data_IF_745829393592
#
_entry.id   IF_745829393592
#
_cell.length_a   1.000
_cell.length_b   1.000
_cell.length_c   1.000
_cell.angle_alpha   90.00
_cell.angle_beta   90.00
_cell.angle_gamma   90.00
#
_symmetry.space_group_name_H-M   'P 1'
#
loop_
_entity.id
_entity.type
_entity.pdbx_description
1 polymer ?
#
# COMPACT_ATOMS: atom_id res chain seq x y z
N UNK A 1 -8.18 -15.91 24.19
CA UNK A 1 -6.93 -16.07 24.26
C UNK A 1 -7.32 -18.04 24.21
N UNK A 2 -6.71 -18.25 22.33
CA UNK A 2 -6.30 -19.99 22.55
C UNK A 2 -5.18 -20.70 23.64
N UNK A 3 -5.50 -21.83 23.67
CA UNK A 3 -4.59 -22.50 24.74
C UNK A 3 -4.10 -23.26 23.93
N UNK A 4 -2.75 -22.97 23.03
CA UNK A 4 -1.86 -23.44 22.29
C UNK A 4 -1.02 -24.88 23.10
N UNK A 5 -1.44 -25.34 24.05
CA UNK A 5 -0.74 -26.54 24.71
C UNK A 5 -1.76 -27.72 24.24
N UNK A 6 -3.01 -27.28 24.04
CA UNK A 6 -4.27 -27.89 23.47
C UNK A 6 -3.96 -28.80 22.17
N UNK A 7 -2.63 -28.03 20.87
CA UNK A 7 -2.67 -28.67 20.12
C UNK A 7 -0.97 -29.43 20.17
N UNK A 8 -0.82 -30.32 18.98
CA UNK A 8 0.24 -30.55 18.55
C UNK A 8 1.59 -29.67 18.24
N UNK A 9 3.04 -29.69 18.97
CA UNK A 9 4.08 -28.90 18.66
C UNK A 9 4.25 -28.80 16.89
N UNK A 10 3.73 -29.18 15.92
CA UNK A 10 3.96 -29.38 14.88
C UNK A 10 2.92 -28.31 13.96
N UNK A 11 1.31 -28.66 14.56
CA UNK A 11 0.37 -27.63 14.49
C UNK A 11 0.94 -25.95 14.62
N UNK A 12 1.36 -26.02 16.38
CA UNK A 12 1.51 -24.42 16.27
C UNK A 12 2.65 -23.93 15.59
N UNK A 13 3.72 -24.36 15.54
CA UNK A 13 4.86 -23.81 14.55
C UNK A 13 4.39 -23.87 13.01
N UNK A 14 3.49 -24.98 12.23
CA UNK A 14 3.01 -24.28 11.38
C UNK A 14 1.96 -23.22 11.00
N UNK A 15 1.09 -22.89 11.74
CA UNK A 15 0.23 -21.81 11.95
C UNK A 15 1.18 -20.68 12.15
N UNK A 16 1.94 -20.88 13.11
CA UNK A 16 3.08 -19.30 13.64
C UNK A 16 3.91 -19.05 12.51
N UNK A 17 4.22 -20.27 11.45
CA UNK A 17 5.14 -20.00 10.53
C UNK A 17 4.30 -19.30 9.40
N UNK A 18 2.95 -19.98 8.56
CA UNK A 18 1.84 -19.46 7.76
C UNK A 18 1.75 -17.62 8.14
N UNK A 19 1.36 -17.39 9.42
CA UNK A 19 0.57 -16.28 9.84
C UNK A 19 1.94 -15.21 9.76
N UNK A 20 2.89 -15.48 9.89
CA UNK A 20 4.27 -15.13 9.83
C UNK A 20 4.47 -14.48 8.60
N UNK A 21 4.56 -15.49 7.65
CA UNK A 21 4.65 -15.19 6.43
C UNK A 21 3.62 -14.15 5.59
N UNK A 22 1.94 -14.58 6.04
CA UNK A 22 1.21 -14.17 5.59
C UNK A 22 1.27 -12.37 5.75
N UNK A 23 1.49 -12.07 7.26
CA UNK A 23 2.20 -10.48 7.30
C UNK A 23 2.87 -10.31 6.79
N UNK A 24 4.12 -11.09 6.79
CA UNK A 24 5.06 -9.99 5.84
C UNK A 24 4.63 -9.61 4.52
N UNK A 25 3.69 -10.69 3.81
CA UNK A 25 3.04 -10.77 2.29
C UNK A 25 2.37 -9.46 2.14
N UNK A 26 1.51 -9.41 3.41
CA UNK A 26 0.63 -8.07 3.22
C UNK A 26 1.39 -7.00 3.51
N UNK A 27 2.10 -6.80 4.09
CA UNK A 27 3.18 -5.48 4.37
C UNK A 27 3.29 -5.14 3.28
N UNK A 28 4.18 -6.12 2.66
CA UNK A 28 5.00 -6.36 1.05
C UNK A 28 4.16 -5.45 0.29
N UNK A 29 2.79 -5.45 0.28
CA UNK A 29 1.69 -5.11 -1.05
C UNK A 29 0.49 -4.39 -0.22
N UNK A 30 1.16 -3.80 1.40
CA UNK A 30 0.41 -2.64 1.53
C UNK A 30 -0.25 -1.05 1.65
N UNK A 31 0.38 -1.22 -0.32
CA UNK A 31 -0.56 -0.31 -1.61
C UNK A 31 -1.73 -0.10 -1.47
N UNK A 32 -2.42 -2.15 -1.51
CA UNK A 32 -3.78 -2.57 -2.24
C UNK A 32 -3.91 -3.34 -0.96
N UNK A 33 -3.27 -3.99 -0.09
CA UNK A 33 -4.37 -5.24 0.76
C UNK A 33 -3.70 -4.11 2.26
N UNK A 34 -5.04 -4.57 2.85
CA UNK A 34 -4.74 -4.90 4.47
C UNK A 34 -5.16 -6.20 5.37
N UNK A 35 -4.63 -5.86 6.52
CA UNK A 35 -4.94 -6.99 7.54
C UNK A 35 -5.90 -6.45 8.66
N UNK A 36 -7.43 -7.27 8.37
CA UNK A 36 -8.14 -6.21 9.13
C UNK A 36 -8.78 -7.63 10.10
N UNK A 37 -8.13 -8.62 10.45
CA UNK A 37 -7.99 -9.28 11.20
C UNK A 37 -6.78 -10.33 11.52
N UNK A 38 -6.44 -10.39 12.47
CA UNK A 38 -5.05 -11.14 13.07
C UNK A 38 -5.26 -11.72 13.63
N UNK A 39 -5.72 -13.30 13.93
CA UNK A 39 -5.55 -13.89 14.53
C UNK A 39 -4.60 -15.24 14.64
N UNK A 40 -4.81 -16.09 15.57
CA UNK A 40 -3.67 -17.50 15.48
C UNK A 40 -5.14 -17.85 14.25
N UNK A 41 -5.90 -18.33 14.58
CA UNK A 41 -6.62 -19.54 13.79
C UNK A 41 -7.45 -18.74 12.38
N UNK A 42 -7.37 -17.35 12.41
CA UNK A 42 -7.66 -16.49 11.53
C UNK A 42 -7.47 -15.00 11.11
N UNK A 43 -7.22 -15.51 9.66
CA UNK A 43 -6.35 -13.89 8.94
C UNK A 43 -7.30 -13.44 8.19
N UNK A 44 -7.68 -12.12 7.92
CA UNK A 44 -8.58 -11.77 7.00
C UNK A 44 -7.88 -10.73 6.30
N UNK A 45 -7.61 -10.67 5.30
CA UNK A 45 -6.95 -9.97 4.30
C UNK A 45 -8.14 -9.13 3.22
N UNK A 46 -8.06 -7.86 3.20
CA UNK A 46 -9.10 -7.42 2.05
C UNK A 46 -8.14 -5.85 1.24
N UNK A 47 -8.82 -6.10 0.07
CA UNK A 47 -8.37 -5.00 -0.84
C UNK A 47 -8.55 -3.49 -0.14
N UNK A 48 -7.60 -2.85 -0.27
CA UNK A 48 -7.74 -1.39 0.09
C UNK A 48 -8.83 -0.62 -0.71
N UNK A 49 -9.30 -0.87 -1.88
CA UNK A 49 -10.20 -0.05 -2.48
C UNK A 49 -11.31 -0.03 -1.83
N UNK A 50 -11.86 1.51 -1.83
CA UNK A 50 -13.07 1.26 -0.86
C UNK A 50 -14.57 1.39 -1.85
N UNK A 51 -14.14 0.87 -2.95
CA UNK A 51 -15.56 0.24 -4.41
C UNK A 51 -14.78 -1.36 -4.09
N UNK A 52 -14.41 -2.17 -3.68
CA UNK A 52 -14.13 -3.39 -3.71
C UNK A 52 -14.77 -4.19 -2.43
N UNK A 53 -15.15 -5.25 -2.39
CA UNK A 53 -15.37 -6.05 -1.11
C UNK A 53 -14.60 -7.34 -1.46
N UNK A 54 -13.27 -7.56 -2.42
CA UNK A 54 -12.67 -8.56 -2.18
C UNK A 54 -12.02 -8.84 -1.12
N UNK A 55 -12.07 -9.97 -0.74
CA UNK A 55 -11.16 -10.06 0.46
C UNK A 55 -10.50 -11.79 0.65
N UNK A 56 -10.04 -11.91 0.99
CA UNK A 56 -9.06 -13.57 1.52
C UNK A 56 -8.80 -13.70 2.85
N UNK A 57 -10.03 -14.72 3.38
CA UNK A 57 -9.79 -15.15 4.75
C UNK A 57 -9.46 -16.66 4.94
N UNK A 58 -8.51 -16.82 5.31
CA UNK A 58 -7.49 -18.04 6.14
C UNK A 58 -8.51 -18.67 7.10
N UNK A 59 -8.00 -19.51 7.32
CA UNK A 59 -9.06 -19.90 9.00
C UNK A 59 -9.05 -21.24 9.37
N UNK A 60 -9.38 -22.11 10.41
CA UNK A 60 -9.43 -22.92 11.06
C UNK A 60 -8.51 -23.98 10.47
N UNK A 61 -7.18 -23.68 10.86
CA UNK A 61 -6.53 -24.71 10.47
C UNK A 61 -6.69 -26.14 11.89
N UNK A 62 -6.70 -27.15 10.96
CA UNK A 62 -6.49 -28.32 11.32
C UNK A 62 -5.78 -29.55 11.24
N UNK A 63 -5.16 -30.54 11.53
CA UNK A 63 -4.60 -31.68 11.77
C UNK A 63 -5.17 -32.68 11.22
N UNK A 64 -4.70 -33.19 9.61
CA UNK A 64 -5.11 -34.32 9.17
C UNK A 64 -4.65 -35.66 9.95
N UNK A 65 -5.47 -36.99 9.97
CA UNK A 65 -5.06 -37.89 10.17
C UNK A 65 -4.02 -38.73 9.67
N UNK A 66 -2.57 -37.53 8.50
CA UNK A 66 -1.74 -38.16 8.08
C UNK A 66 -0.46 -36.87 8.69
N UNK A 67 -0.60 -36.43 9.87
CA UNK A 67 -0.26 -35.70 10.09
C UNK A 67 -0.02 -33.96 9.78
N UNK A 68 -0.93 -33.74 8.08
CA UNK A 68 -0.43 -32.44 7.53
C UNK A 68 -1.75 -31.33 8.31
N UNK A 69 -1.14 -30.52 8.34
CA UNK A 69 -1.75 -29.19 9.22
C UNK A 69 -2.31 -28.67 7.38
N UNK A 70 -3.78 -28.36 7.47
CA UNK A 70 -4.63 -27.86 6.20
C UNK A 70 -5.68 -26.48 6.70
N UNK A 71 -5.42 -25.77 5.86
CA UNK A 71 -5.79 -24.85 6.42
C UNK A 71 -7.26 -24.37 5.17
N UNK A 72 -8.14 -23.57 6.06
CA UNK A 72 -9.16 -23.24 4.88
C UNK A 72 -8.79 -22.27 4.26
N UNK A 73 -9.50 -21.55 3.36
CA UNK A 73 -9.18 -20.47 2.57
C UNK A 73 -10.57 -19.88 2.00
N UNK A 74 -11.25 -19.14 1.84
CA UNK A 74 -12.65 -18.06 1.01
C UNK A 74 -11.98 -17.04 0.56
N UNK A 75 -11.86 -17.24 -0.55
CA UNK A 75 -11.43 -15.69 -1.29
C UNK A 75 -12.93 -15.67 -2.67
N UNK A 76 -12.71 -14.33 -2.42
CA UNK A 76 -13.23 -13.56 -3.98
C UNK A 76 -12.45 -12.05 -4.30
N UNK A 77 -12.17 -12.45 -5.72
CA UNK A 77 -12.79 -12.92 -6.99
C UNK A 77 -12.46 -14.32 -6.99
N UNK A 78 -13.26 -15.54 -7.30
CA UNK A 78 -12.76 -16.33 -7.42
C UNK A 78 -11.68 -16.70 -8.63
N UNK A 79 -11.32 -16.18 -9.43
CA UNK A 79 -10.31 -15.95 -10.86
C UNK A 79 -10.51 -14.83 -11.16
N UNK A 80 -10.12 -14.36 -12.31
CA UNK A 80 -10.09 -13.79 -13.53
C UNK A 80 -11.28 -13.62 -14.25
N UNK A 81 -12.07 -14.77 -13.94
CA UNK A 81 -13.51 -14.51 -14.77
C UNK A 81 -14.91 -14.80 -14.09
N UNK A 82 -14.41 -15.05 -12.66
CA UNK A 82 -15.83 -15.16 -11.38
C UNK A 82 -15.03 -14.32 -10.82
N UNK A 83 -16.20 -13.85 -10.12
CA UNK A 83 -15.94 -12.91 -9.03
C UNK A 83 -16.76 -13.04 -7.75
N UNK A 84 -17.49 -14.49 -7.84
CA UNK A 84 -17.75 -14.95 -6.52
C UNK A 84 -16.71 -15.49 -5.39
N UNK A 85 -17.13 -15.93 -4.29
CA UNK A 85 -16.19 -16.75 -3.56
C UNK A 85 -15.98 -17.97 -4.30
N UNK A 86 -14.71 -18.30 -3.89
CA UNK A 86 -14.07 -19.63 -4.37
C UNK A 86 -13.38 -19.98 -2.39
N UNK A 87 -14.38 -21.50 -2.13
CA UNK A 87 -13.75 -22.19 -0.72
C UNK A 87 -12.64 -22.96 -1.42
N UNK A 88 -11.83 -23.23 -0.19
CA UNK A 88 -10.68 -24.16 -0.82
C UNK A 88 -9.66 -24.68 0.66
N UNK A 89 -9.39 -25.84 1.00
CA UNK A 89 -8.57 -26.41 1.97
C UNK A 89 -7.26 -26.93 1.27
N UNK A 90 -6.55 -26.29 1.76
CA UNK A 90 -4.96 -26.60 1.21
C UNK A 90 -3.68 -26.34 2.33
N UNK A 91 -2.58 -27.06 2.08
CA UNK A 91 -1.47 -26.65 2.68
C UNK A 91 -0.85 -25.26 2.83
N UNK A 92 0.27 -25.00 4.17
CA UNK A 92 0.49 -23.76 3.58
C UNK A 92 1.20 -23.13 2.58
N UNK A 93 1.80 -23.81 1.92
CA UNK A 93 2.79 -23.63 0.39
C UNK A 93 2.04 -23.50 -0.69
N UNK A 94 0.54 -24.32 -0.45
CA UNK A 94 -0.71 -23.64 -1.68
C UNK A 94 -1.33 -22.57 -0.69
N UNK A 95 -1.48 -21.99 0.14
CA UNK A 95 -2.18 -20.91 0.66
C UNK A 95 -1.54 -19.83 -0.11
N UNK A 96 -0.29 -19.81 0.31
CA UNK A 96 0.70 -18.48 -0.10
C UNK A 96 0.56 -18.28 -1.62
N UNK A 97 0.90 -19.75 -2.26
CA UNK A 97 0.71 -19.57 -3.71
C UNK A 97 -0.82 -18.79 -4.61
N UNK A 98 -1.53 -19.55 -3.57
CA UNK A 98 -3.32 -19.14 -4.11
C UNK A 98 -3.39 -17.28 -3.35
N UNK A 99 -2.74 -17.24 -2.40
CA UNK A 99 -2.89 -15.44 -1.95
C UNK A 99 -1.94 -14.70 -3.33
N UNK A 100 -0.93 -15.24 -3.05
CA UNK A 100 0.02 -14.75 -4.25
C UNK A 100 -0.98 -14.19 -5.88
N UNK A 101 -1.59 -15.45 -6.41
CA UNK A 101 -2.68 -15.28 -7.56
C UNK A 101 -3.80 -14.52 -7.40
N UNK A 102 -4.39 -14.15 -6.19
CA UNK A 102 -5.52 -13.45 -5.61
C UNK A 102 -5.05 -12.18 -5.80
N UNK A 103 -3.47 -11.64 -5.58
CA UNK A 103 -3.04 -10.72 -5.30
C UNK A 103 -2.93 -9.95 -6.92
N UNK A 104 -2.42 -10.72 -7.81
CA UNK A 104 -2.25 -10.30 -8.65
C UNK A 104 -3.72 -9.99 -9.93
N UNK A 105 -4.57 -10.45 -9.36
CA UNK A 105 -5.96 -10.44 -9.77
C UNK A 105 -6.24 -8.99 -9.21
N UNK A 106 -6.29 -8.65 -8.32
CA UNK A 106 -6.31 -7.41 -7.86
C UNK A 106 -6.02 -5.84 -8.30
N UNK A 107 -4.27 -6.02 -8.30
CA UNK A 107 -2.93 -5.59 -9.21
C UNK A 107 -3.74 -5.20 -11.01
N UNK A 108 -4.45 -6.67 -11.49
CA UNK A 108 -4.51 -6.45 -12.55
C UNK A 108 -6.18 -5.52 -12.87
N UNK A 109 -6.68 -5.77 -11.50
CA UNK A 109 -8.11 -5.03 -11.92
C UNK A 109 -7.98 -3.45 -11.37
N UNK A 110 -6.20 -3.18 -10.58
CA UNK A 110 -5.70 -1.75 -10.26
C UNK A 110 -5.02 -1.17 -11.52
N UNK A 111 -4.90 -1.74 -12.49
CA UNK A 111 -3.95 -1.26 -13.45
C UNK A 111 -5.38 -1.31 -14.78
N UNK A 112 -6.43 -2.09 -15.16
CA UNK A 112 -7.33 -1.82 -15.74
C UNK A 112 -7.81 -0.34 -15.79
N UNK A 113 -7.40 0.14 -16.74
CA UNK A 113 -8.21 1.52 -16.91
C UNK A 113 -9.04 1.30 -18.27
N UNK A 114 -10.54 1.49 -17.64
CA UNK A 114 -11.69 1.48 -18.52
C UNK A 114 -12.27 3.08 -19.48
N UNK A 115 -11.19 3.92 -18.91
CA UNK A 115 -11.45 5.28 -19.25
C UNK A 115 -9.71 6.15 -19.95
N UNK A 116 -9.64 7.10 -20.86
CA UNK A 116 -8.63 7.66 -21.12
C UNK A 116 -8.23 8.41 -19.91
N UNK A 117 -8.64 8.86 -18.82
CA UNK A 117 -8.57 9.77 -18.13
C UNK A 117 -7.64 8.95 -17.25
N UNK A 118 -8.37 7.67 -16.71
CA UNK A 118 -7.35 6.60 -15.20
C UNK A 118 -6.08 6.31 -16.23
N UNK A 119 -6.22 5.83 -17.63
CA UNK A 119 -5.11 5.92 -18.31
C UNK A 119 -3.96 6.91 -17.82
N UNK A 120 -4.33 8.46 -18.27
CA UNK A 120 -3.33 9.27 -18.21
C UNK A 120 -3.00 10.19 -16.70
N UNK A 121 -3.50 9.06 -15.28
CA UNK A 121 -3.39 8.97 -14.35
C UNK A 121 -2.30 8.15 -14.13
N UNK A 122 -2.52 7.02 -14.49
CA UNK A 122 -1.37 5.51 -14.02
C UNK A 122 -0.03 6.60 -14.98
N UNK A 123 -0.44 6.74 -15.83
CA UNK A 123 1.06 7.29 -16.73
C UNK A 123 1.84 8.02 -15.45
N UNK A 124 0.59 9.73 -14.93
CA UNK A 124 1.50 10.61 -14.48
C UNK A 124 1.94 9.72 -13.27
N UNK A 125 1.48 8.84 -12.29
CA UNK A 125 1.74 8.05 -11.40
C UNK A 125 3.21 7.37 -11.27
N UNK A 126 3.06 7.09 -12.66
CA UNK A 126 4.78 6.29 -13.12
C UNK A 126 5.91 7.43 -13.24
N UNK A 127 5.50 8.28 -13.99
CA UNK A 127 6.50 9.56 -14.18
C UNK A 127 6.77 10.05 -12.78
N UNK A 128 5.97 10.28 -11.75
CA UNK A 128 6.33 10.48 -10.59
C UNK A 128 7.05 9.84 -9.91
N UNK A 129 6.73 8.47 -10.10
CA UNK A 129 7.25 7.44 -9.02
C UNK A 129 9.01 7.21 -10.16
N UNK A 130 9.23 7.03 -11.16
CA UNK A 130 10.34 6.54 -11.67
C UNK A 130 11.55 8.29 -11.48
N UNK A 131 11.01 9.43 -11.65
CA UNK A 131 11.15 10.72 -10.89
C UNK A 131 11.62 10.61 -9.59
N UNK A 132 11.22 9.96 -8.53
CA UNK A 132 11.57 10.34 -7.07
C UNK A 132 12.59 8.55 -7.04
N UNK A 133 13.68 8.77 -7.22
CA UNK A 133 14.88 7.83 -7.36
C UNK A 133 14.77 7.10 -6.00
N UNK A 134 14.83 6.03 -6.05
CA UNK A 134 14.76 5.25 -4.81
C UNK A 134 15.95 4.67 -4.72
N UNK A 135 17.26 5.22 -4.78
CA UNK A 135 18.65 4.31 -4.75
C UNK A 135 18.97 3.78 -3.61
N UNK A 136 18.18 3.34 -2.68
CA UNK A 136 18.42 2.19 -1.25
C UNK A 136 17.93 1.06 -1.46
N UNK A 137 18.69 0.06 -1.21
CA UNK A 137 18.68 -1.55 -1.33
C UNK A 137 17.91 -1.75 -0.04
N UNK A 138 17.77 -1.11 1.13
CA UNK A 138 17.20 -1.60 2.18
C UNK A 138 15.29 0.00 2.12
N UNK A 139 15.37 -0.10 1.03
CA UNK A 139 13.75 1.21 0.82
C UNK A 139 12.16 0.51 0.98
N UNK A 140 12.08 -0.84 0.38
CA UNK A 140 11.15 -2.30 0.88
C UNK A 140 10.91 -2.66 2.08
N UNK A 141 12.37 -2.36 3.24
CA UNK A 141 12.04 -3.24 4.46
C UNK A 141 11.95 -1.47 5.44
N UNK A 142 13.14 -0.73 5.42
CA UNK A 142 13.32 0.50 6.59
C UNK A 142 12.01 1.24 5.87
N UNK A 143 12.03 2.35 6.95
CA UNK A 143 11.38 3.77 7.02
C UNK A 143 12.53 4.08 6.53
N UNK A 144 12.14 5.62 6.40
CA UNK A 144 13.03 6.86 6.35
C UNK A 144 13.55 6.99 7.61
N UNK A 145 14.80 8.04 8.28
CA UNK A 145 15.33 8.28 8.97
C UNK A 145 14.41 9.46 9.42
N UNK A 146 14.82 9.89 10.99
CA UNK A 146 13.83 10.59 11.47
C UNK A 146 14.12 11.70 11.01
N UNK A 147 15.09 12.47 10.37
CA UNK A 147 14.92 13.83 9.73
C UNK A 147 13.89 13.75 8.66
N UNK A 148 14.32 13.07 7.53
CA UNK A 148 13.49 13.02 6.63
C UNK A 148 12.25 12.61 6.75
N UNK A 149 11.63 12.11 7.73
CA UNK A 149 10.37 11.69 8.39
C UNK A 149 9.78 12.97 8.66
N UNK A 150 10.43 13.72 9.01
CA UNK A 150 10.25 15.20 9.82
C UNK A 150 9.65 16.18 8.61
N UNK A 151 10.61 16.23 7.58
CA UNK A 151 10.51 16.90 6.28
C UNK A 151 9.46 16.51 5.72
N UNK A 152 9.36 15.23 4.76
CA UNK A 152 7.96 14.93 4.64
C UNK A 152 6.51 15.26 5.50
N UNK A 153 6.53 15.19 6.44
CA UNK A 153 5.78 15.56 7.35
C UNK A 153 4.96 17.03 7.74
N UNK A 154 6.11 18.35 7.34
CA UNK A 154 5.98 19.54 7.54
C UNK A 154 5.98 19.62 6.09
N UNK A 155 6.46 18.96 5.70
CA UNK A 155 5.96 18.83 3.48
C UNK A 155 4.53 19.40 3.71
N UNK A 156 3.56 17.44 3.77
CA UNK A 156 2.09 17.77 3.77
C UNK A 156 1.49 18.80 5.02
N UNK A 157 1.95 19.21 5.89
CA UNK A 157 1.52 19.75 6.68
C UNK A 157 1.01 21.61 5.72
N UNK A 158 1.99 21.81 4.89
CA UNK A 158 1.64 22.81 3.89
C UNK A 158 1.13 22.72 2.91
N UNK A 159 1.03 22.00 2.65
CA UNK A 159 0.19 21.34 1.49
C UNK A 159 -1.14 21.34 1.54
N UNK A 160 -1.90 20.68 2.66
CA UNK A 160 -3.12 20.30 3.14
C UNK A 160 -3.50 21.87 3.74
N UNK A 161 -2.60 23.00 4.15
CA UNK A 161 -2.80 24.16 4.24
C UNK A 161 -3.41 24.96 3.10
N UNK A 162 -2.47 24.53 1.99
CA UNK A 162 -3.00 25.62 0.71
C UNK A 162 -4.01 24.29 -0.21
N UNK A 163 -3.98 23.25 0.30
CA UNK A 163 -5.78 22.51 -0.53
C UNK A 163 -7.04 23.32 0.43
N UNK A 164 -6.62 23.26 1.87
CA UNK A 164 -7.70 23.73 2.37
C UNK A 164 -8.35 25.42 2.31
N UNK A 165 -7.97 26.00 1.23
CA UNK A 165 -8.00 27.05 0.92
C UNK A 165 -9.23 27.49 -0.20
N UNK A 166 -9.64 26.04 -0.66
CA UNK A 166 -10.80 25.47 -1.48
C UNK A 166 -11.42 23.80 -1.05
N UNK A 167 -11.35 24.10 0.01
CA UNK A 167 -11.64 22.96 0.83
C UNK A 167 -12.54 22.10 0.23
N UNK A 168 -13.97 22.29 -0.07
CA UNK A 168 -15.01 21.49 -0.37
C UNK A 168 -14.51 21.08 -1.90
N UNK A 169 -14.08 21.33 -2.69
CA UNK A 169 -13.32 20.95 -3.95
C UNK A 169 -11.95 20.05 -3.63
N UNK A 170 -11.10 20.06 -2.72
CA UNK A 170 -10.06 19.62 -2.67
C UNK A 170 -10.07 18.20 -1.20
N UNK A 171 -11.36 18.37 -0.80
CA UNK A 171 -11.48 17.32 0.03
C UNK A 171 -10.87 16.09 0.04
N UNK A 172 -11.12 15.19 -1.22
CA UNK A 172 -10.16 13.96 -1.52
C UNK A 172 -8.87 14.30 -1.04
N UNK A 173 -7.99 15.22 -1.93
CA UNK A 173 -6.69 15.39 -1.97
C UNK A 173 -6.15 15.52 -0.43
N UNK A 174 -7.12 16.54 0.27
CA UNK A 174 -6.83 16.64 1.92
C UNK A 174 -6.74 15.11 2.46
N UNK A 175 -7.96 14.55 2.27
CA UNK A 175 -7.57 13.06 2.83
C UNK A 175 -6.62 12.23 2.56
N UNK A 176 -6.18 12.11 1.38
CA UNK A 176 -4.61 11.98 0.67
C UNK A 176 -3.29 12.04 1.71
N UNK A 177 -3.37 13.54 1.27
CA UNK A 177 -2.41 14.34 2.40
C UNK A 177 -2.45 14.23 3.97
N UNK A 178 -3.55 13.81 4.39
CA UNK A 178 -3.43 13.70 6.10
C UNK A 178 -3.21 12.12 6.17
N UNK A 179 -3.83 11.60 5.42
CA UNK A 179 -3.15 9.97 5.39
C UNK A 179 -1.86 9.52 4.79
N UNK A 180 -1.18 10.40 4.62
CA UNK A 180 0.06 10.11 4.00
C UNK A 180 1.11 10.43 5.13
N UNK A 181 0.78 11.68 5.83
CA UNK A 181 1.18 12.94 6.73
C UNK A 181 1.00 11.47 8.25
N UNK A 182 -0.20 11.22 8.22
CA UNK A 182 -0.22 10.36 9.88
C UNK A 182 0.67 8.97 9.42
N UNK A 183 0.72 8.77 8.52
CA UNK A 183 1.46 7.16 8.30
C UNK A 183 2.81 7.00 8.31
N UNK A 184 3.70 8.47 8.05
CA UNK A 184 4.89 8.72 7.45
C UNK A 184 5.52 7.03 8.46
N UNK A 185 5.90 7.50 9.99
CA UNK A 185 6.37 6.23 10.84
C UNK A 185 6.11 4.64 10.43
N UNK A 186 5.26 5.20 9.87
CA UNK A 186 4.84 3.27 9.73
C UNK A 186 5.16 2.75 8.42
N UNK A 187 5.46 3.76 7.56
CA UNK A 187 5.49 3.30 6.35
C UNK A 187 7.04 2.93 5.38
N UNK A 188 7.48 2.06 4.71
CA UNK A 188 8.48 1.91 4.05
C UNK A 188 9.11 2.69 3.11
N UNK A 189 10.35 3.41 3.01
CA UNK A 189 10.57 4.40 2.06
C UNK A 189 10.19 3.77 0.56
N UNK A 190 10.21 3.01 0.20
CA UNK A 190 9.11 2.37 -1.17
C UNK A 190 7.68 2.91 -1.17
N UNK A 191 7.34 2.28 0.34
CA UNK A 191 5.85 2.74 0.10
C UNK A 191 5.18 4.37 0.33
N UNK A 192 6.49 4.74 0.56
CA UNK A 192 6.01 6.38 1.34
C UNK A 192 6.21 7.23 -0.09
N UNK A 193 7.18 6.71 -1.31
CA UNK A 193 7.26 7.69 -2.53
C UNK A 193 6.47 7.04 -3.25
N UNK A 194 5.60 5.77 -3.17
CA UNK A 194 4.43 5.60 -4.10
C UNK A 194 3.50 6.09 -3.66
N UNK A 195 2.88 6.30 -2.34
CA UNK A 195 2.15 7.09 -2.24
C UNK A 195 2.06 8.57 -2.63
N UNK A 196 3.47 9.20 -2.24
CA UNK A 196 3.40 10.66 -2.91
C UNK A 196 3.30 10.45 -3.87
N UNK A 197 3.94 9.53 -5.19
CA UNK A 197 3.59 9.89 -6.65
C UNK A 197 2.20 10.02 -6.86
N UNK A 198 1.74 8.77 -6.26
CA UNK A 198 0.21 9.07 -6.46
C UNK A 198 -0.57 9.87 -6.34
N UNK A 199 -0.17 10.63 -5.08
CA UNK A 199 -0.71 11.86 -4.49
C UNK A 199 -0.50 13.28 -5.49
N UNK A 200 0.46 13.35 -5.92
CA UNK A 200 1.23 13.85 -7.31
C UNK A 200 0.54 13.98 -8.36
N UNK A 201 0.06 12.44 -8.88
CA UNK A 201 -0.54 12.41 -9.91
C UNK A 201 -2.08 12.77 -10.03
N UNK A 202 -2.68 12.55 -8.79
CA UNK A 202 -4.30 12.92 -8.54
C UNK A 202 -4.08 14.72 -8.68
N UNK A 203 -3.43 15.67 -7.88
CA UNK A 203 -2.91 16.87 -8.06
C UNK A 203 -2.52 17.15 -9.47
N UNK A 204 -1.72 16.37 -10.37
CA UNK A 204 -2.02 17.19 -11.33
C UNK A 204 -3.08 17.19 -12.30
N UNK A 205 -4.07 15.56 -12.65
CA UNK A 205 -5.13 15.34 -12.59
C UNK A 205 -6.11 16.51 -12.90
N UNK A 206 -6.12 17.36 -11.49
CA UNK A 206 -6.98 18.24 -11.00
C UNK A 206 -6.74 19.50 -11.84
N UNK A 207 -5.52 19.80 -11.06
CA UNK A 207 -4.87 21.30 -12.10
C UNK A 207 -4.00 21.27 -12.12
N UNK A 208 -2.91 21.88 -13.04
CA UNK A 208 -1.56 21.92 -12.91
C UNK A 208 -1.09 23.10 -12.64
N UNK A 209 -2.02 24.27 -12.47
CA UNK A 209 -1.38 25.65 -11.16
C UNK A 209 -1.10 24.94 -9.86
N UNK A 210 -2.66 24.32 -9.87
CA UNK A 210 -2.26 23.69 -8.01
C UNK A 210 -1.35 22.11 -7.65
N UNK A 211 -0.82 21.83 -9.28
CA UNK A 211 0.30 20.65 -9.09
C UNK A 211 1.81 22.00 -8.95
N UNK A 212 1.99 23.10 -9.52
CA UNK A 212 2.59 24.03 -9.40
C UNK A 212 3.33 24.73 -8.32
N UNK A 213 2.07 24.59 -7.34
CA UNK A 213 2.05 25.76 -6.02
C UNK A 213 2.52 24.18 -5.06
N UNK A 214 1.83 23.16 -5.02
CA UNK A 214 2.45 21.92 -4.02
C UNK A 214 3.78 21.81 -4.46
N UNK A 215 3.80 21.19 -5.65
CA UNK A 215 5.71 21.18 -5.92
C UNK A 215 6.53 22.57 -5.04
N UNK A 216 6.28 23.62 -5.77
CA UNK A 216 7.09 25.01 -4.61
C UNK A 216 6.98 24.72 -3.34
N UNK A 217 6.29 24.59 -2.61
CA UNK A 217 6.37 24.08 -1.50
C UNK A 217 7.74 22.95 -0.94
N UNK A 218 7.76 21.90 -1.65
CA UNK A 218 8.24 20.88 -1.44
C UNK A 218 9.64 21.51 -2.13
N UNK A 219 10.13 22.57 -2.96
CA UNK A 219 11.47 22.84 -3.14
C UNK A 219 11.91 23.94 -1.89
N UNK A 220 10.90 24.38 -1.61
CA UNK A 220 11.09 25.69 -0.30
C UNK A 220 11.52 24.68 1.14
N UNK A 221 10.95 23.73 1.13
CA UNK A 221 11.00 22.92 2.46
C UNK A 221 12.56 22.36 2.36
N UNK A 222 13.07 21.79 1.65
CA UNK A 222 14.17 21.20 1.18
C UNK A 222 15.56 22.14 1.16
N UNK A 223 15.57 23.21 0.05
CA UNK A 223 16.36 24.19 0.20
C UNK A 223 16.43 24.70 1.35
N UNK A 224 15.44 25.33 1.86
CA UNK A 224 15.69 25.59 3.84
C UNK A 224 16.74 24.38 4.51
N UNK A 225 16.73 23.10 4.19
CA UNK A 225 17.52 21.78 4.58
C UNK A 225 18.54 21.94 4.29
N UNK A 226 19.03 21.70 3.51
CA UNK A 226 20.41 21.56 2.74
C UNK A 226 20.59 20.42 1.96
N UNK A 227 19.29 19.44 2.55
CA UNK A 227 19.34 17.83 2.53
C UNK A 227 19.00 17.38 0.70
N UNK A 228 19.95 16.60 0.26
CA UNK A 228 19.96 15.93 -0.96
C UNK A 228 18.54 14.74 -0.63
N UNK A 229 17.58 15.03 -1.38
CA UNK A 229 16.20 14.62 -0.96
C UNK A 229 15.33 13.95 -2.43
N UNK A 230 14.12 13.22 -2.14
CA UNK A 230 13.24 13.03 -3.09
C UNK A 230 12.32 14.49 -3.72
N UNK A 231 12.69 15.12 -2.79
CA UNK A 231 11.85 16.67 -3.21
C UNK A 231 13.09 17.74 -4.51
N UNK A 232 15.12 17.18 -4.17
CA UNK A 232 15.41 17.47 -5.38
C UNK A 232 15.15 17.54 -6.54
N UNK A 233 14.61 16.43 -6.97
CA UNK A 233 13.86 16.61 -7.96
C UNK A 233 12.38 17.13 -8.53
N UNK A 234 12.09 17.28 -7.46
CA UNK A 234 11.07 18.50 -7.77
C UNK A 234 11.36 19.82 -7.81
N UNK A 235 12.95 20.33 -7.61
CA UNK A 235 13.47 21.07 -7.85
C UNK A 235 13.61 21.41 -9.42
N UNK A 236 14.12 20.30 -10.09
CA UNK A 236 14.18 20.21 -11.59
C UNK A 236 12.75 20.29 -12.18
N UNK A 237 11.82 19.29 -11.53
CA UNK A 237 10.58 19.38 -11.95
C UNK A 237 10.00 20.76 -12.24
N UNK A 238 10.50 21.98 -11.20
CA UNK A 238 9.82 23.37 -11.13
C UNK A 238 10.64 24.13 -12.36
N UNK A 239 11.44 23.62 -12.73
CA UNK A 239 12.95 24.37 -13.99
C UNK A 239 11.96 23.69 -15.27
N UNK A 240 11.29 22.65 -15.58
CA UNK A 240 10.50 22.15 -16.43
C UNK A 240 9.66 22.44 -17.06
N UNK A 241 8.57 23.35 -15.68
CA UNK A 241 7.21 23.50 -16.28
C UNK A 241 7.26 25.05 -15.57
N UNK A 242 8.09 25.70 -15.87
CA UNK A 242 8.81 27.49 -16.06
C UNK A 242 9.00 27.37 -17.31
#
# INVERSE_FOLDING_TARGET
MTNKKQYSLLFVQTVERLNNRVRQFVEKNSDILELTTDNPMELLIKDKSKISDFQFLIYSPNQDNRNKILFKADYNPANNIAIGTKKTVAEEKSILAILEQWTNIIRSYNKASWTPEENILNEYEREFYENFEILDEDADKNPYELEKQIIIHNYFVKVIKVLKVNEEDNAELIKEAEEIKENIPKMTKKATVKKISRFFANVRKKSLPLLKEVLELGRKEVFKRGIKFVLDNIGDWTALIG
#
